data_IF_743697603658
#
_entry.id   IF_743697603658
#
_cell.length_a   1.000
_cell.length_b   1.000
_cell.length_c   1.000
_cell.angle_alpha   90.00
_cell.angle_beta   90.00
_cell.angle_gamma   90.00
#
_symmetry.space_group_name_H-M   'P 1'
#
loop_
_entity.id
_entity.type
_entity.pdbx_description
1 polymer ?
#
# COMPACT_ATOMS: atom_id res chain seq x y z
N UNK A 1 -6.67 -9.57 -4.67
CA UNK A 1 -7.55 -9.25 -4.80
C UNK A 1 -7.46 -8.02 -3.94
N UNK A 2 -8.17 -6.68 -4.54
CA UNK A 2 -8.26 -5.85 -4.16
C UNK A 2 -9.74 -5.14 -3.66
N UNK A 3 -10.59 -4.92 -3.25
CA UNK A 3 -12.32 -4.30 -3.34
C UNK A 3 -12.54 -3.23 -2.17
N UNK A 4 -13.09 -1.76 -2.83
CA UNK A 4 -13.27 -1.31 -1.77
C UNK A 4 -15.01 -1.06 -2.20
N UNK A 5 -15.66 -0.87 -1.36
CA UNK A 5 -17.08 -1.29 -0.99
C UNK A 5 -17.75 0.19 -0.44
N UNK A 6 -18.63 0.92 -1.35
CA UNK A 6 -18.15 2.36 -0.51
C UNK A 6 -17.59 2.83 0.62
N UNK A 7 -16.40 3.26 0.27
CA UNK A 7 -15.38 3.86 1.07
C UNK A 7 -15.92 5.11 0.95
N UNK A 8 -16.00 5.65 2.57
CA UNK A 8 -15.87 7.05 2.53
C UNK A 8 -15.37 7.55 3.52
N UNK A 9 -14.54 8.83 2.80
CA UNK A 9 -13.55 9.62 3.99
C UNK A 9 -13.68 11.33 3.86
N UNK A 10 -13.91 11.34 5.04
CA UNK A 10 -14.39 13.17 5.59
C UNK A 10 -12.76 13.80 5.32
N UNK A 11 -12.56 14.65 4.02
CA UNK A 11 -11.42 15.19 3.63
C UNK A 11 -11.96 16.39 4.46
N UNK A 12 -11.39 16.96 5.61
CA UNK A 12 -12.39 18.05 6.72
C UNK A 12 -13.78 18.78 6.30
N UNK A 13 -14.25 18.89 5.14
CA UNK A 13 -15.66 19.04 5.26
C UNK A 13 -16.21 18.08 4.21
N UNK A 14 -15.51 17.70 3.16
CA UNK A 14 -16.01 17.21 2.03
C UNK A 14 -15.52 15.78 1.94
N UNK A 15 -16.71 14.88 1.73
CA UNK A 15 -16.80 13.28 1.46
C UNK A 15 -16.03 13.07 0.11
N UNK A 16 -15.17 12.61 0.27
CA UNK A 16 -14.36 11.71 -0.89
C UNK A 16 -15.14 9.69 -0.23
N UNK A 17 -15.30 9.19 -1.93
CA UNK A 17 -16.39 8.04 -1.80
C UNK A 17 -15.66 7.32 -3.06
N UNK A 18 -14.85 6.40 -2.64
CA UNK A 18 -14.16 5.52 -3.72
C UNK A 18 -15.02 3.72 -3.27
N UNK A 19 -15.54 3.61 -4.97
CA UNK A 19 -15.69 2.00 -4.92
C UNK A 19 -14.41 1.32 -6.01
N UNK A 20 -14.22 0.43 -6.11
CA UNK A 20 -13.38 -0.60 -7.16
C UNK A 20 -13.25 -1.81 -6.83
N UNK A 21 -12.78 -2.60 -7.91
CA UNK A 21 -12.45 -3.70 -7.75
C UNK A 21 -11.35 -4.27 -8.54
N UNK A 22 -10.42 -4.19 -7.94
CA UNK A 22 -9.06 -4.81 -8.34
C UNK A 22 -8.57 -6.22 -8.74
N UNK A 23 -8.45 -7.49 -9.42
CA UNK A 23 -8.33 -8.35 -9.70
C UNK A 23 -7.42 -9.08 -8.95
N UNK A 24 -6.75 -9.99 -8.55
CA UNK A 24 -5.56 -10.70 -8.48
C UNK A 24 -4.29 -10.58 -10.29
N UNK A 25 -3.61 -9.83 -9.99
CA UNK A 25 -2.06 -9.73 -11.09
C UNK A 25 -2.44 -8.72 -12.04
N UNK A 26 -3.74 -7.94 -11.57
CA UNK A 26 -4.32 -6.63 -12.32
C UNK A 26 -3.20 -5.79 -12.31
N UNK A 27 -3.03 -4.72 -13.15
CA UNK A 27 -2.49 -3.97 -12.94
C UNK A 27 -3.16 -2.79 -13.57
N UNK A 28 -3.54 -2.27 -12.30
CA UNK A 28 -3.96 -0.73 -13.07
C UNK A 28 -3.37 0.74 -12.07
N UNK A 29 -3.63 1.66 -13.30
CA UNK A 29 -2.84 3.18 -12.98
C UNK A 29 -4.59 3.96 -12.26
N UNK A 30 -4.01 4.96 -11.38
CA UNK A 30 -5.35 5.71 -10.95
C UNK A 30 -4.74 7.25 -11.27
N UNK A 31 -5.56 7.75 -12.31
CA UNK A 31 -5.58 8.91 -13.31
C UNK A 31 -6.26 10.18 -12.73
N UNK A 32 -5.93 11.40 -12.62
CA UNK A 32 -6.56 12.64 -11.99
C UNK A 32 -5.57 13.61 -11.71
N UNK A 33 -6.29 14.86 -11.70
CA UNK A 33 -5.42 16.44 -11.43
C UNK A 33 -4.89 16.23 -9.75
N UNK A 34 -3.68 17.01 -9.74
CA UNK A 34 -3.89 17.71 -8.21
C UNK A 34 -5.31 17.68 -7.45
N UNK A 35 -5.26 17.18 -5.66
CA UNK A 35 -5.97 17.18 -5.23
C UNK A 35 -7.20 16.23 -5.70
N UNK A 36 -7.37 15.27 -6.83
CA UNK A 36 -8.53 14.29 -6.65
C UNK A 36 -8.22 13.11 -5.60
N UNK A 37 -7.64 13.39 -5.00
CA UNK A 37 -7.79 11.76 -3.80
C UNK A 37 -6.79 10.58 -4.08
N UNK A 38 -5.77 10.38 -5.13
CA UNK A 38 -5.10 9.60 -5.25
C UNK A 38 -4.33 9.21 -4.00
N UNK A 39 -3.53 10.07 -3.66
CA UNK A 39 -2.79 9.88 -2.61
C UNK A 39 -3.54 8.98 -1.24
N UNK A 40 -4.71 9.71 -1.10
CA UNK A 40 -6.19 9.54 -0.12
C UNK A 40 -6.44 8.07 -0.07
N UNK A 41 -6.75 7.83 -1.80
CA UNK A 41 -6.95 6.31 -1.67
C UNK A 41 -5.85 5.36 -1.35
N UNK A 42 -4.97 5.31 -1.69
CA UNK A 42 -3.63 4.43 -1.66
C UNK A 42 -3.31 5.01 -0.16
N UNK A 43 -3.52 5.69 0.99
CA UNK A 43 -3.56 5.68 2.16
C UNK A 43 -4.25 4.79 3.01
N UNK A 44 -5.91 4.97 2.61
CA UNK A 44 -7.02 4.47 2.66
C UNK A 44 -6.68 2.64 2.70
N UNK A 45 -6.16 2.56 1.60
CA UNK A 45 -5.64 1.14 0.86
C UNK A 45 -4.78 0.62 1.91
N UNK A 46 -3.20 1.30 1.96
CA UNK A 46 -2.25 0.64 3.14
C UNK A 46 -3.18 0.69 4.66
N UNK A 47 -3.74 1.61 4.96
CA UNK A 47 -4.16 1.65 6.14
C UNK A 47 -3.59 2.96 6.69
N UNK A 48 -3.06 4.06 6.66
CA UNK A 48 -2.60 4.96 7.26
C UNK A 48 -4.31 5.85 7.15
N UNK A 49 -4.65 5.68 6.26
CA UNK A 49 -6.25 6.73 6.78
C UNK A 49 -6.96 5.45 6.89
N UNK A 50 -8.45 5.97 7.86
CA UNK A 50 -9.39 5.21 8.24
C UNK A 50 -10.88 5.65 7.43
N UNK A 51 -11.30 4.90 7.13
CA UNK A 51 -12.57 5.23 6.27
C UNK A 51 -13.59 5.91 7.19
N UNK A 52 -14.55 6.77 7.27
CA UNK A 52 -15.89 6.59 8.07
C UNK A 52 -16.94 5.49 7.39
N UNK A 53 -16.83 5.16 6.38
CA UNK A 53 -18.26 4.33 6.15
C UNK A 53 -17.29 3.70 4.74
N UNK A 54 -18.02 2.51 4.45
CA UNK A 54 -17.59 1.47 3.72
C UNK A 54 -16.59 0.14 4.22
N UNK A 55 -16.17 -0.71 3.57
CA UNK A 55 -15.43 -2.01 3.53
C UNK A 55 -14.22 -1.85 2.63
N UNK A 56 -13.02 -1.88 3.10
CA UNK A 56 -11.71 -2.62 2.47
C UNK A 56 -11.75 -4.21 2.17
N UNK A 57 -11.80 -4.52 1.72
CA UNK A 57 -11.34 -6.03 1.78
C UNK A 57 -9.82 -6.31 0.50
N UNK A 58 -8.78 -7.39 1.53
CA UNK A 58 -8.20 -7.34 0.86
C UNK A 58 -7.81 -9.15 0.86
N UNK A 59 -7.52 -9.02 -0.51
CA UNK A 59 -7.07 -11.06 -0.91
C UNK A 59 -8.65 -11.97 -0.26
N UNK A 60 -9.70 -11.15 -0.25
CA UNK A 60 -10.96 -11.61 0.59
C UNK A 60 -11.04 -11.66 2.09
N UNK A 61 -10.24 -11.05 2.99
CA UNK A 61 -10.48 -10.53 4.01
C UNK A 61 -10.59 -8.99 4.38
N UNK A 62 -11.60 -8.70 5.18
CA UNK A 62 -12.04 -7.47 5.88
C UNK A 62 -10.28 -6.92 6.48
N UNK A 63 -10.18 -5.67 6.19
CA UNK A 63 -8.98 -4.95 6.50
C UNK A 63 -9.13 -3.22 6.89
N UNK A 64 -10.81 -3.28 7.10
CA UNK A 64 -11.29 -1.98 7.24
C UNK A 64 -10.67 -0.79 8.34
N UNK A 65 -10.44 -2.19 9.52
CA UNK A 65 -9.74 -1.50 10.83
C UNK A 65 -8.06 -2.03 10.99
N UNK A 66 -7.60 -2.95 10.12
CA UNK A 66 -6.63 -3.35 10.14
C UNK A 66 -5.55 -2.44 10.14
N UNK A 67 -4.36 -1.87 11.22
CA UNK A 67 -3.20 -1.35 11.28
C UNK A 67 -2.14 -1.06 10.11
N UNK A 68 -1.62 -0.29 9.71
CA UNK A 68 -0.76 -0.39 8.41
C UNK A 68 0.52 -1.75 8.32
N UNK A 69 0.87 -1.85 9.38
CA UNK A 69 1.52 -2.89 9.77
C UNK A 69 1.31 -4.23 9.36
N UNK A 70 0.01 -4.40 9.48
CA UNK A 70 -0.34 -5.54 9.60
C UNK A 70 -1.74 -6.18 8.29
N UNK A 71 -1.55 -5.01 7.50
CA UNK A 71 -2.13 -5.50 6.10
C UNK A 71 -1.22 -6.45 5.27
N UNK A 72 -1.93 -6.81 4.38
CA UNK A 72 -0.61 -7.41 3.26
C UNK A 72 -0.54 -6.63 2.28
N UNK A 73 0.16 -5.54 2.07
CA UNK A 73 0.40 -4.44 1.30
C UNK A 73 1.52 -3.87 1.66
N UNK A 74 2.38 -3.63 -0.15
CA UNK A 74 3.89 -3.21 0.19
C UNK A 74 3.45 -1.38 -0.15
N UNK A 75 3.58 -0.53 0.01
CA UNK A 75 3.75 0.74 -0.62
C UNK A 75 4.96 1.24 -0.56
N UNK A 76 5.57 1.94 -2.11
CA UNK A 76 6.58 3.25 -2.31
C UNK A 76 5.66 4.40 -2.36
N UNK A 77 6.49 5.18 -1.39
CA UNK A 77 5.94 7.02 -1.43
C UNK A 77 6.85 7.10 -1.97
N UNK A 78 5.91 8.72 -2.69
CA UNK A 78 7.03 9.64 -3.58
C UNK A 78 8.11 10.04 -3.46
N UNK A 79 8.09 10.46 -1.83
CA UNK A 79 9.42 10.95 -1.79
C UNK A 79 10.29 9.42 -0.85
N UNK A 80 11.52 9.80 -0.63
CA UNK A 80 12.90 9.34 -0.65
C UNK A 80 12.58 8.20 1.00
N UNK A 81 12.05 7.48 0.83
CA UNK A 81 11.92 7.07 2.40
C UNK A 81 13.58 6.12 2.86
N UNK A 82 14.07 6.07 2.20
CA UNK A 82 15.59 5.65 2.33
C UNK A 82 16.38 5.53 4.20
N UNK A 83 16.43 4.81 4.50
CA UNK A 83 17.60 5.34 5.98
C UNK A 83 18.79 5.52 5.46
N UNK A 84 19.03 6.94 5.46
CA UNK A 84 20.10 6.98 4.77
C UNK A 84 21.62 7.02 5.42
N UNK A 85 21.51 6.54 7.27
CA UNK A 85 22.39 5.69 7.62
C UNK A 85 22.66 4.17 7.54
N UNK A 86 21.99 3.80 6.70
CA UNK A 86 22.11 2.44 5.85
C UNK A 86 22.56 2.08 4.38
N UNK A 87 23.50 1.20 4.55
CA UNK A 87 23.96 1.02 3.00
C UNK A 87 22.58 0.27 2.04
N UNK A 88 23.02 0.57 1.02
CA UNK A 88 21.42 -0.06 -0.13
C UNK A 88 20.94 -1.48 0.14
N UNK A 89 22.15 -2.42 -0.09
CA UNK A 89 21.57 -3.57 0.45
C UNK A 89 21.10 -4.04 1.65
N UNK A 90 21.51 -3.12 2.85
CA UNK A 90 20.41 -2.86 4.43
C UNK A 90 19.43 -2.11 4.00
N UNK A 91 18.89 -1.41 3.44
CA UNK A 91 17.56 -0.44 2.78
C UNK A 91 17.01 -1.80 2.10
N UNK A 92 17.57 -2.73 1.49
CA UNK A 92 16.52 -3.42 0.80
C UNK A 92 16.48 -4.67 1.40
N UNK A 93 17.17 -5.11 2.19
CA UNK A 93 17.15 -6.03 3.53
C UNK A 93 15.74 -5.96 4.38
N UNK A 94 15.39 -4.62 4.43
CA UNK A 94 14.32 -4.32 5.61
C UNK A 94 12.69 -4.90 5.31
N UNK A 95 12.73 -4.54 3.96
CA UNK A 95 11.49 -5.55 3.24
C UNK A 95 11.62 -7.25 3.42
N UNK A 96 12.23 -7.49 3.44
CA UNK A 96 12.69 -9.17 3.22
C UNK A 96 12.12 -10.23 4.56
N UNK A 97 11.49 -10.91 4.23
CA UNK A 97 10.91 -11.58 5.13
C UNK A 97 11.81 -12.51 6.09
N UNK A 98 12.11 -12.91 7.25
CA UNK A 98 13.01 -13.42 7.63
C UNK A 98 13.31 -14.91 6.93
N UNK A 99 14.60 -15.51 6.87
CA UNK A 99 14.55 -16.85 5.98
C UNK A 99 14.76 -16.90 4.68
N UNK A 100 13.97 -15.70 3.75
CA UNK A 100 14.12 -15.46 2.10
C UNK A 100 15.22 -15.15 1.99
N UNK A 101 15.80 -15.49 1.31
CA UNK A 101 17.68 -15.08 0.35
C UNK A 101 16.82 -14.28 -0.68
N UNK A 102 17.05 -13.49 -1.05
CA UNK A 102 17.12 -12.83 -2.06
C UNK A 102 17.02 -12.81 -3.44
N UNK A 103 16.95 -13.21 -4.34
CA UNK A 103 17.63 -13.64 -5.49
C UNK A 103 18.95 -12.89 -5.77
N UNK A 104 18.77 -11.56 -6.14
CA UNK A 104 20.13 -10.41 -6.30
C UNK A 104 21.55 -10.71 -5.31
N UNK A 105 20.59 -11.56 -4.05
CA UNK A 105 21.55 -11.84 -2.58
C UNK A 105 22.34 -13.23 -2.74
N UNK A 106 21.75 -13.96 -3.58
CA UNK A 106 22.02 -15.03 -4.27
C UNK A 106 23.10 -15.00 -5.05
N UNK A 107 23.10 -14.70 -5.81
CA UNK A 107 23.77 -14.05 -7.14
C UNK A 107 24.90 -13.47 -7.11
N UNK A 108 25.26 -12.52 -5.93
CA UNK A 108 26.41 -11.77 -5.15
C UNK A 108 27.47 -12.89 -4.61
N UNK A 109 26.59 -14.27 -3.58
CA UNK A 109 27.48 -15.09 -3.18
C UNK A 109 28.33 -15.78 -4.19
N UNK A 110 27.96 -15.88 -5.57
CA UNK A 110 28.76 -17.24 -6.35
C UNK A 110 29.91 -16.25 -7.48
N UNK A 111 29.75 -14.81 -6.94
CA UNK A 111 31.13 -14.43 -7.50
C UNK A 111 32.53 -14.31 -6.35
#
# INVERSE_FOLDING_TARGET
>A
MITLNDLTYIYEHQPMRFSLNISDGERVAILGPSGAGKSTLLALIAGFLMADQGVVTLDGVNHTHTPPSKRPVSMLFQENNLFSHLSIEQNLGLGVRYGITPKWRAEKALE
#
